data_IF_674294978040
#
_entry.id   IF_674294978040
#
_cell.length_a   1.000
_cell.length_b   1.000
_cell.length_c   1.000
_cell.angle_alpha   90.00
_cell.angle_beta   90.00
_cell.angle_gamma   90.00
#
_symmetry.space_group_name_H-M   'P 1'
#
loop_
_entity.id
_entity.type
_entity.pdbx_description
1 polymer ?
#
# COMPACT_ATOMS: atom_id res chain seq x y z
N UNK A 1 4.91 7.73 -7.63
CA UNK A 1 4.74 7.55 -6.70
C UNK A 1 3.93 8.14 -6.01
N UNK A 2 2.63 7.48 -5.46
CA UNK A 2 1.45 8.45 -4.88
C UNK A 2 1.43 7.80 -3.49
N UNK A 3 2.09 8.23 -2.58
CA UNK A 3 1.51 7.63 -0.59
C UNK A 3 0.78 8.63 -0.39
N UNK A 4 -0.65 7.89 0.06
CA UNK A 4 -1.58 7.59 0.61
C UNK A 4 -1.88 7.67 2.15
N UNK A 5 -1.59 8.08 3.29
CA UNK A 5 -2.11 8.30 4.35
C UNK A 5 -3.37 8.31 4.60
N UNK A 6 -4.43 7.06 5.12
CA UNK A 6 -5.70 7.76 5.90
C UNK A 6 -5.74 8.11 7.40
N UNK A 7 -6.87 8.84 7.39
CA UNK A 7 -6.56 8.89 9.08
C UNK A 7 -8.62 8.83 9.42
N UNK A 8 -8.26 8.24 10.46
CA UNK A 8 -10.28 7.76 10.29
C UNK A 8 -11.89 8.06 10.37
N UNK A 9 -11.81 9.65 9.51
CA UNK A 9 -12.65 9.75 9.17
C UNK A 9 -12.98 9.23 8.17
N UNK A 10 -12.29 8.69 6.97
CA UNK A 10 -13.44 8.46 5.50
C UNK A 10 -13.33 6.80 5.28
N UNK A 11 -14.71 6.23 5.36
CA UNK A 11 -15.14 5.43 5.04
C UNK A 11 -15.65 4.97 3.35
N UNK A 12 -14.56 4.57 2.25
CA UNK A 12 -14.91 4.45 0.97
C UNK A 12 -14.73 3.44 0.34
N UNK A 13 -14.19 2.06 1.67
CA UNK A 13 -13.69 1.16 1.25
C UNK A 13 -13.96 0.35 -0.32
N UNK A 14 -15.40 0.21 -0.35
CA UNK A 14 -15.73 -0.58 -1.61
C UNK A 14 -15.82 0.14 -2.78
N UNK A 15 -15.67 1.82 -3.02
CA UNK A 15 -15.31 2.13 -3.79
C UNK A 15 -14.22 2.22 -4.13
N UNK A 16 -12.83 2.33 -3.57
CA UNK A 16 -11.76 2.45 -3.61
C UNK A 16 -10.75 1.35 -4.71
N UNK A 17 -11.78 -0.30 -4.05
CA UNK A 17 -10.97 -1.12 -4.32
C UNK A 17 -11.39 -1.13 -6.17
N UNK A 18 -12.72 -1.04 -6.40
CA UNK A 18 -12.90 -0.39 -7.75
C UNK A 18 -12.24 0.22 -8.92
N UNK A 19 -11.82 0.97 -8.28
CA UNK A 19 -10.87 2.33 -8.76
C UNK A 19 -9.53 1.57 -9.20
N UNK A 20 -8.75 1.08 -7.90
CA UNK A 20 -7.39 0.31 -8.06
C UNK A 20 -7.71 -0.64 -9.26
N UNK A 21 -8.49 -1.64 -9.08
CA UNK A 21 -8.06 -2.46 -10.17
C UNK A 21 -8.54 -1.83 -11.66
N UNK A 22 -9.71 -0.79 -11.92
CA UNK A 22 -9.79 0.24 -12.84
C UNK A 22 -8.41 0.74 -13.61
N UNK A 23 -7.59 1.11 -12.44
CA UNK A 23 -6.68 2.17 -12.70
C UNK A 23 -5.46 0.52 -13.65
N UNK A 24 -4.83 -0.05 -12.49
CA UNK A 24 -3.99 -1.44 -12.96
C UNK A 24 -4.40 -1.88 -14.00
N UNK A 25 -5.92 -2.26 -14.48
CA UNK A 25 -6.07 -2.39 -15.60
C UNK A 25 -5.90 -1.51 -16.86
N UNK A 26 -6.28 -0.65 -16.28
CA UNK A 26 -5.71 0.61 -17.66
C UNK A 26 -4.49 0.78 -17.59
N UNK A 27 -3.42 0.73 -16.54
CA UNK A 27 -2.11 0.85 -16.99
C UNK A 27 -1.35 -0.46 -17.29
N UNK A 28 -1.51 -1.30 -17.36
CA UNK A 28 -1.58 -2.74 -17.79
C UNK A 28 -1.99 -2.67 -19.80
N UNK A 29 -3.31 -2.28 -19.64
CA UNK A 29 -3.80 -2.49 -21.36
C UNK A 29 -3.10 -1.28 -22.20
N UNK A 30 -2.65 -0.16 -21.40
CA UNK A 30 -1.88 0.85 -22.50
C UNK A 30 -0.35 0.13 -22.39
N UNK A 31 -0.18 -0.47 -22.37
CA UNK A 31 1.48 -1.21 -22.49
C UNK A 31 2.48 -0.64 -21.42
N UNK A 32 2.09 0.13 -20.29
CA UNK A 32 3.32 0.48 -19.79
C UNK A 32 3.64 -0.20 -19.00
N UNK A 33 4.75 0.07 -18.36
CA UNK A 33 5.44 -0.95 -17.80
C UNK A 33 5.02 -0.71 -16.26
N UNK A 34 4.89 -1.99 -15.90
CA UNK A 34 3.77 -2.04 -13.87
C UNK A 34 4.34 -1.30 -13.64
N UNK A 35 5.50 -1.11 -12.99
CA UNK A 35 5.76 -0.30 -12.21
C UNK A 35 5.79 1.44 -12.35
N UNK A 36 4.75 1.54 -13.46
CA UNK A 36 5.27 3.19 -13.60
C UNK A 36 3.94 3.71 -12.31
N UNK A 37 3.24 3.43 -11.57
CA UNK A 37 2.40 3.71 -10.89
C UNK A 37 2.67 2.40 -10.06
N UNK A 38 2.50 3.26 -8.15
CA UNK A 38 2.95 2.78 -7.24
C UNK A 38 1.87 3.66 -6.18
N UNK A 39 1.01 2.51 -5.38
CA UNK A 39 0.20 3.17 -4.56
C UNK A 39 0.46 2.38 -3.39
N UNK A 40 0.89 2.93 -2.16
CA UNK A 40 1.69 2.29 -0.78
C UNK A 40 0.39 3.22 0.42
N UNK A 41 -0.25 2.01 0.97
CA UNK A 41 -1.12 2.39 1.91
C UNK A 41 -0.20 2.11 3.58
N UNK A 42 -0.40 2.87 4.49
CA UNK A 42 0.34 2.39 5.79
C UNK A 42 -0.67 2.80 6.98
N UNK A 43 -1.06 1.99 7.50
CA UNK A 43 -1.86 1.88 8.82
C UNK A 43 -1.06 2.79 10.31
N UNK A 44 -1.72 4.10 10.67
CA UNK A 44 -0.98 4.44 11.68
C UNK A 44 -2.18 4.31 13.17
N UNK A 45 -1.97 3.44 14.11
CA UNK A 45 -2.54 3.08 14.83
C UNK A 45 -3.47 1.49 15.05
N UNK A 46 -3.96 1.50 16.18
CA UNK A 46 -3.86 -0.18 15.88
C UNK A 46 -6.17 -0.16 16.23
N UNK A 47 -6.44 0.17 14.95
CA UNK A 47 -7.69 0.02 14.36
C UNK A 47 -8.13 -1.14 13.51
N UNK A 48 -8.71 -1.86 14.66
CA UNK A 48 -9.12 -3.65 13.57
C UNK A 48 -9.60 -3.25 12.66
N UNK A 49 -10.70 -2.24 12.52
CA UNK A 49 -11.73 -1.87 11.34
C UNK A 49 -10.50 -1.17 9.92
N UNK A 50 -9.94 -0.61 10.34
CA UNK A 50 -8.75 -0.38 9.25
C UNK A 50 -7.64 -1.34 9.15
N UNK A 51 -7.52 -2.19 9.89
CA UNK A 51 -6.67 -3.46 9.69
C UNK A 51 -7.51 -4.26 8.67
N UNK A 52 -8.77 -4.55 9.05
CA UNK A 52 -9.57 -5.68 7.45
C UNK A 52 -9.27 -4.98 6.94
N UNK A 53 -9.70 -3.88 6.56
CA UNK A 53 -9.70 -3.11 5.02
C UNK A 53 -8.38 -3.27 4.54
N UNK A 54 -7.17 -3.13 5.24
CA UNK A 54 -5.94 -3.29 4.24
C UNK A 54 -5.68 -4.50 4.31
N UNK A 55 -6.12 -5.36 4.89
CA UNK A 55 -6.38 -6.92 4.26
C UNK A 55 -6.98 -7.12 3.77
N UNK A 56 -8.13 -6.33 3.16
CA UNK A 56 -9.38 -6.77 2.21
C UNK A 56 -8.29 -6.19 0.65
N UNK A 57 -7.83 -5.20 0.72
CA UNK A 57 -7.26 -4.26 -0.30
C UNK A 57 -5.80 -4.80 -0.37
N UNK A 58 -4.94 -5.81 0.40
CA UNK A 58 -3.52 -6.53 -0.38
C UNK A 58 -4.21 -7.89 -1.13
N UNK A 59 -5.55 -8.10 -0.58
CA UNK A 59 -6.03 -9.30 -1.48
C UNK A 59 -6.81 -9.13 -2.79
N UNK A 60 -6.95 -7.93 -2.82
CA UNK A 60 -7.96 -7.56 -4.63
C UNK A 60 -6.10 -7.73 -5.36
N UNK A 61 -6.26 -8.32 -6.57
CA UNK A 61 -5.44 -7.93 -7.63
C UNK A 61 -5.43 -6.77 -8.69
N UNK A 62 -4.03 -6.14 -8.17
CA UNK A 62 -3.82 -5.23 -8.50
C UNK A 62 -2.78 -4.67 -9.30
N UNK A 63 -2.10 -5.82 -10.04
CA UNK A 63 -1.06 -6.50 -10.99
C UNK A 63 0.23 -5.91 -9.86
N UNK A 64 0.42 -5.43 -9.37
CA UNK A 64 1.50 -5.14 -8.00
C UNK A 64 1.92 -3.54 -7.86
N UNK A 65 0.21 -3.35 -8.32
CA UNK A 65 0.44 -1.80 -8.05
C UNK A 65 0.53 -1.27 -6.84
N UNK A 66 -0.46 -2.02 -5.96
CA UNK A 66 -0.65 -1.50 -4.63
C UNK A 66 0.11 -2.77 -3.37
N UNK A 67 0.71 -1.74 -2.37
CA UNK A 67 1.56 -2.13 -1.61
C UNK A 67 0.58 -1.82 -0.28
N UNK A 68 0.30 -2.53 0.88
CA UNK A 68 -0.50 -2.16 2.10
C UNK A 68 0.79 -2.77 3.41
N UNK A 69 0.76 -1.63 4.49
CA UNK A 69 1.59 -2.06 5.66
C UNK A 69 0.31 -1.71 6.81
N UNK A 70 0.16 -2.70 7.18
CA UNK A 70 -0.40 -2.43 8.53
C UNK A 70 -0.09 -2.65 9.57
N UNK A 71 -0.68 -1.84 10.81
CA UNK A 71 0.03 -1.56 12.12
C UNK A 71 0.62 -2.49 13.16
N UNK A 72 -0.51 -3.73 13.03
CA UNK A 72 -0.23 -4.71 13.54
C UNK A 72 1.29 -5.51 13.31
N UNK A 73 1.86 -5.23 11.62
CA UNK A 73 3.28 -5.51 11.02
C UNK A 73 4.28 -4.35 11.58
N UNK A 74 4.04 -3.12 11.84
CA UNK A 74 4.92 -2.27 11.92
C UNK A 74 5.29 -2.28 13.84
N UNK A 75 3.85 -2.62 14.58
CA UNK A 75 3.97 -2.90 16.29
C UNK A 75 3.96 -1.42 16.78
N UNK A 76 5.16 -0.87 16.68
CA UNK A 76 5.50 1.01 17.34
C UNK A 76 5.35 1.13 16.05
N UNK A 77 4.96 2.86 15.75
CA UNK A 77 5.69 3.72 14.77
C UNK A 77 6.45 4.33 15.18
N UNK A 78 7.57 4.12 15.00
CA UNK A 78 9.21 4.98 14.91
C UNK A 78 9.52 5.67 13.35
N UNK A 79 9.99 6.40 13.43
CA UNK A 79 10.96 7.51 12.79
C UNK A 79 11.52 6.63 11.71
N UNK A 80 12.90 5.66 11.79
CA UNK A 80 13.27 5.21 11.43
C UNK A 80 12.35 3.94 10.57
N UNK A 81 11.30 3.34 11.27
CA UNK A 81 10.22 2.27 10.49
C UNK A 81 9.74 2.91 9.50
N UNK A 82 9.06 3.77 9.51
CA UNK A 82 7.86 5.20 9.05
C UNK A 82 9.34 5.37 7.80
N UNK A 83 10.13 6.04 7.70
CA UNK A 83 11.08 5.99 6.76
C UNK A 83 11.23 4.43 5.75
N UNK A 84 11.60 3.74 6.46
CA UNK A 84 11.47 2.15 5.65
C UNK A 84 10.40 2.01 5.07
N UNK A 85 9.76 2.25 5.81
CA UNK A 85 7.83 2.18 4.79
C UNK A 85 8.08 2.75 3.53
N UNK A 86 8.13 3.76 3.68
CA UNK A 86 7.95 4.94 2.50
C UNK A 86 9.21 4.85 1.46
N UNK A 87 10.48 4.47 1.73
CA UNK A 87 11.69 4.04 0.68
C UNK A 87 11.21 2.51 0.79
N UNK A 88 10.28 2.08 1.11
CA UNK A 88 9.96 0.67 0.51
C UNK A 88 8.78 0.71 -0.46
N UNK A 89 8.62 1.50 -0.19
CA UNK A 89 7.50 1.50 -1.34
C UNK A 89 7.90 2.78 -3.03
N UNK A 90 8.85 3.45 -2.57
CA UNK A 90 9.32 4.07 -3.69
C UNK A 90 10.37 3.44 -4.61
N UNK A 91 10.59 2.09 -4.29
CA UNK A 91 11.48 1.35 -5.70
C UNK A 91 11.23 -0.13 -4.97
N UNK A 92 10.66 -0.53 -6.21
CA UNK A 92 10.84 -2.39 -5.60
C UNK A 92 11.92 -3.25 -5.98
N UNK A 93 12.84 -2.52 -6.53
CA UNK A 93 14.34 -3.01 -6.37
C UNK A 93 15.05 -2.26 -5.01
N UNK A 94 14.52 -1.07 -4.62
CA UNK A 94 15.30 -1.42 -2.95
C UNK A 94 14.89 -1.99 -1.92
N UNK A 95 13.63 -2.41 -2.26
CA UNK A 95 12.86 -3.14 -1.40
C UNK A 95 13.31 -4.87 -1.34
N UNK A 96 13.81 -5.35 -2.68
CA UNK A 96 14.88 -6.12 -3.03
C UNK A 96 16.23 -6.27 -2.55
N UNK A 97 16.29 -5.67 -1.78
CA UNK A 97 17.77 -5.26 -1.78
C UNK A 97 17.81 -5.73 -0.32
N UNK A 98 17.10 -4.94 0.58
CA UNK A 98 16.96 -4.64 1.82
C UNK A 98 16.04 -5.95 2.64
N UNK A 99 17.18 -6.75 3.84
CA UNK A 99 16.43 -7.85 4.33
C UNK A 99 15.01 -7.69 5.47
N UNK A 100 14.33 -8.73 5.02
CA UNK A 100 13.04 -8.76 5.46
C UNK A 100 13.38 -8.75 6.94
N UNK A 101 13.80 -7.48 8.12
CA UNK A 101 13.47 -7.75 9.50
C UNK A 101 12.48 -6.65 9.88
N UNK A 102 11.15 -7.52 10.63
CA UNK A 102 10.28 -6.45 10.89
C UNK A 102 10.75 -6.54 12.36
#
# INVERSE_FOLDING_TARGET
MVSLIFRKDDSPEFELSKVLVAAANRISNAHHHPNSVGVQFIQIGNNPIAEHALKTLAKIDTKGMVDTVSYSELGSLSAEKLERVLLGGLHPNIRAQKPRYF
#
